data_IF_459361031016
#
_entry.id   IF_459361031016
#
_cell.length_a   1.000
_cell.length_b   1.000
_cell.length_c   1.000
_cell.angle_alpha   90.00
_cell.angle_beta   90.00
_cell.angle_gamma   90.00
#
_symmetry.space_group_name_H-M   'P 1'
#
loop_
_entity.id
_entity.type
_entity.pdbx_description
1 polymer ?
#
# COMPACT_ATOMS: atom_id res chain seq x y z
N UNK A 1 -5.74 2.97 -12.89
CA UNK A 1 -5.86 2.55 -12.52
C UNK A 1 -7.29 2.08 -11.51
N UNK A 2 -7.59 3.16 -11.09
CA UNK A 2 -9.51 2.16 -10.58
C UNK A 2 -9.96 1.71 -11.74
N UNK A 3 -10.31 1.70 -12.97
CA UNK A 3 -11.07 0.84 -13.77
C UNK A 3 -10.37 -0.49 -13.54
N UNK A 4 -8.61 -0.42 -13.58
CA UNK A 4 -7.96 -1.82 -13.69
C UNK A 4 -8.75 -2.35 -12.72
N UNK A 5 -8.17 -1.67 -11.45
CA UNK A 5 -8.64 -2.59 -9.67
C UNK A 5 -9.91 -2.76 -9.83
N UNK A 6 -11.17 -2.27 -10.57
CA UNK A 6 -12.31 -2.41 -10.35
C UNK A 6 -12.67 -3.90 -11.43
N UNK A 7 -11.92 -4.45 -12.30
CA UNK A 7 -11.93 -5.45 -12.83
C UNK A 7 -11.96 -6.81 -11.87
N UNK A 8 -11.16 -7.06 -11.20
CA UNK A 8 -10.84 -7.75 -9.93
C UNK A 8 -11.78 -7.50 -8.75
N UNK A 9 -12.65 -7.17 -8.28
CA UNK A 9 -13.46 -6.92 -7.16
C UNK A 9 -13.34 -7.94 -6.17
N UNK A 10 -13.39 -9.21 -6.01
CA UNK A 10 -13.77 -10.20 -5.53
C UNK A 10 -12.01 -10.58 -5.24
N UNK A 11 -11.34 -10.51 -5.90
CA UNK A 11 -10.03 -10.87 -5.67
C UNK A 11 -9.46 -10.26 -4.90
N UNK A 12 -10.00 -9.17 -4.23
CA UNK A 12 -9.07 -7.89 -3.50
C UNK A 12 -9.94 -8.16 -2.15
N UNK A 13 -11.30 -8.64 -2.11
CA UNK A 13 -11.84 -8.09 -0.59
C UNK A 13 -11.14 -9.52 0.31
N UNK A 14 -11.21 -8.19 1.17
CA UNK A 14 -10.60 -9.08 2.72
C UNK A 14 -9.21 -9.39 2.60
N UNK A 15 -7.93 -8.12 1.48
CA UNK A 15 -6.86 -8.38 1.60
C UNK A 15 -6.46 -6.85 2.30
N UNK A 16 -5.27 -6.75 2.41
CA UNK A 16 -4.57 -5.64 3.30
C UNK A 16 -3.38 -4.83 1.65
N UNK A 17 -3.76 -3.78 2.51
CA UNK A 17 -3.29 -2.62 1.13
C UNK A 17 -2.24 -1.38 1.70
N UNK A 18 -0.99 -1.70 1.54
CA UNK A 18 0.00 -0.49 1.63
C UNK A 18 0.34 0.49 0.49
N UNK A 19 0.61 1.57 0.33
CA UNK A 19 1.09 2.62 -0.58
C UNK A 19 2.27 3.14 -0.47
N UNK A 20 2.59 3.29 -1.97
CA UNK A 20 3.87 3.87 -2.16
C UNK A 20 3.55 4.69 -3.31
N UNK A 21 4.23 6.38 -3.06
CA UNK A 21 3.52 7.45 -3.63
C UNK A 21 5.02 7.85 -4.18
N UNK A 22 4.87 8.77 -5.34
CA UNK A 22 5.81 9.91 -5.73
C UNK A 22 5.47 11.38 -6.21
N UNK A 23 6.06 12.18 -6.31
CA UNK A 23 5.60 13.41 -6.85
C UNK A 23 5.92 14.16 -6.14
N UNK A 24 5.42 16.30 -6.49
CA UNK A 24 5.94 17.25 -6.30
C UNK A 24 5.28 16.93 -4.49
N UNK A 25 4.66 15.88 -4.23
CA UNK A 25 4.10 15.86 -2.16
C UNK A 25 4.08 14.30 -2.25
N UNK A 26 5.18 13.57 -2.83
CA UNK A 26 4.59 12.62 -2.66
C UNK A 26 3.86 11.74 -3.41
N UNK A 27 2.76 11.92 -4.12
CA UNK A 27 1.84 11.28 -4.54
C UNK A 27 0.44 11.23 -3.25
N UNK A 28 0.42 12.42 -2.29
CA UNK A 28 -0.39 12.22 -1.52
C UNK A 28 -1.39 12.34 -1.45
N UNK A 29 -2.15 13.48 -2.61
CA UNK A 29 -3.33 13.30 -2.99
C UNK A 29 -4.21 12.25 -3.90
N UNK A 30 -3.38 11.54 -4.23
CA UNK A 30 -3.52 9.95 -5.79
C UNK A 30 -4.17 9.03 -4.28
N UNK A 31 -2.95 8.75 -3.30
CA UNK A 31 -3.11 8.18 -2.37
C UNK A 31 -4.26 8.06 -1.31
N UNK A 32 -4.39 9.24 -0.93
CA UNK A 32 -6.07 9.71 -0.32
C UNK A 32 -7.70 9.08 -0.91
N UNK A 33 -6.97 9.63 -2.48
CA UNK A 33 -8.26 9.14 -3.36
C UNK A 33 -8.55 7.04 -3.42
N UNK A 34 -7.29 6.94 -3.08
CA UNK A 34 -7.02 5.56 -3.56
C UNK A 34 -7.44 5.12 -2.51
N UNK A 35 -7.33 5.23 -1.20
CA UNK A 35 -7.70 4.75 0.17
C UNK A 35 -9.00 4.81 0.30
N UNK A 36 -9.85 5.38 -0.52
CA UNK A 36 -11.56 5.54 -0.53
C UNK A 36 -12.09 4.80 -1.63
N UNK A 37 -11.60 4.20 -2.79
CA UNK A 37 -11.60 3.06 -3.62
C UNK A 37 -11.21 1.95 -3.11
N UNK A 38 -10.04 1.93 -2.41
CA UNK A 38 -9.68 0.27 -1.59
C UNK A 38 -10.57 0.03 -0.29
N UNK A 39 -11.20 1.09 0.27
CA UNK A 39 -12.31 1.11 0.93
C UNK A 39 -13.46 0.46 0.38
N UNK A 40 -13.95 0.64 -0.62
CA UNK A 40 -15.18 0.06 -1.76
C UNK A 40 -14.50 -0.88 -2.13
N UNK A 41 -13.40 -1.37 -2.58
CA UNK A 41 -12.83 -2.84 -2.57
C UNK A 41 -12.88 -3.73 -1.27
N UNK A 42 -13.14 -3.43 -0.45
CA UNK A 42 -12.60 -4.09 0.94
C UNK A 42 -11.53 -4.56 1.04
N UNK A 43 -10.29 -3.42 0.60
CA UNK A 43 -9.01 -3.87 0.99
C UNK A 43 -9.08 -2.71 2.23
N UNK A 44 -8.41 -3.65 3.25
CA UNK A 44 -7.50 -2.96 4.30
C UNK A 44 -6.28 -2.14 4.31
N UNK A 45 -6.28 -0.71 4.29
CA UNK A 45 -5.32 -0.51 4.01
C UNK A 45 -4.94 0.40 5.19
N UNK A 46 -3.37 0.14 5.43
CA UNK A 46 -2.44 0.09 6.40
C UNK A 46 -2.71 1.81 6.74
N UNK A 47 -2.10 2.10 8.03
CA UNK A 47 -1.94 3.67 8.21
C UNK A 47 -0.65 4.73 7.79
N UNK A 48 0.67 3.88 7.57
CA UNK A 48 1.72 4.33 6.78
C UNK A 48 1.31 4.58 5.66
N UNK A 49 1.97 4.97 5.26
CA UNK A 49 2.11 5.39 3.10
C UNK A 49 3.87 5.22 3.39
N UNK A 50 4.18 5.15 1.94
CA UNK A 50 5.84 5.68 1.40
C UNK A 50 5.81 6.81 0.92
N UNK A 51 6.05 8.11 1.06
CA UNK A 51 5.59 9.38 0.09
C UNK A 51 7.29 10.05 -0.10
N UNK A 52 7.26 9.65 -1.19
CA UNK A 52 8.75 10.01 -2.44
C UNK A 52 8.55 11.20 -2.86
N UNK A 53 9.27 12.35 -2.05
CA UNK A 53 9.06 13.84 -2.55
C UNK A 53 9.72 14.22 -3.43
N UNK A 54 9.00 15.58 -4.41
CA UNK A 54 9.81 15.48 -5.49
C UNK A 54 11.41 15.89 -5.42
N UNK A 55 11.78 16.81 -4.25
CA UNK A 55 13.25 16.40 -3.99
C UNK A 55 14.30 15.13 -4.59
N UNK A 56 13.55 14.54 -3.24
CA UNK A 56 14.14 13.32 -3.68
C UNK A 56 14.13 12.52 -4.53
N UNK A 57 12.97 12.69 -5.45
CA UNK A 57 12.69 12.06 -6.84
C UNK A 57 13.59 12.41 -7.64
N UNK A 58 14.00 13.90 -7.51
CA UNK A 58 14.71 14.63 -8.59
C UNK A 58 16.27 13.82 -8.36
N UNK A 59 16.29 13.97 -7.00
CA UNK A 59 18.20 13.41 -6.89
C UNK A 59 18.23 12.13 -7.43
N UNK A 60 17.45 11.16 -7.12
CA UNK A 60 17.93 9.73 -7.65
C UNK A 60 17.60 9.82 -8.68
N UNK A 61 16.74 10.68 -9.50
CA UNK A 61 16.74 10.79 -11.17
C UNK A 61 17.71 11.35 -11.90
N UNK A 62 18.59 12.23 -11.39
CA UNK A 62 19.32 13.27 -11.90
C UNK A 62 20.94 13.42 -11.18
N UNK A 63 20.90 13.40 -9.96
CA UNK A 63 21.78 12.89 -8.97
C UNK A 63 22.44 11.27 -9.09
N UNK A 64 21.78 11.12 -9.16
CA UNK A 64 22.36 9.44 -9.09
C UNK A 64 22.11 8.88 -8.17
N UNK A 65 21.55 9.46 -6.91
CA UNK A 65 21.42 9.03 -5.38
C UNK A 65 20.31 8.22 -5.57
N UNK A 66 20.36 7.03 -4.35
CA UNK A 66 19.67 5.48 -4.43
C UNK A 66 18.25 5.61 -3.24
N UNK A 67 17.35 5.19 -3.53
CA UNK A 67 16.07 5.33 -2.29
C UNK A 67 16.62 5.01 -1.13
N UNK A 68 17.84 4.19 -1.15
CA UNK A 68 18.08 3.46 0.23
C UNK A 68 18.96 4.73 0.99
N UNK A 69 19.37 5.60 0.44
CA UNK A 69 20.23 6.27 1.24
C UNK A 69 19.29 7.64 1.65
N UNK A 70 18.07 7.61 1.24
CA UNK A 70 17.00 8.81 1.94
C UNK A 70 16.63 7.88 3.29
N UNK A 71 17.36 8.68 4.73
CA UNK A 71 17.22 7.79 5.81
C UNK A 71 15.62 8.10 5.97
N UNK A 72 15.00 8.70 5.86
CA UNK A 72 13.38 9.05 6.21
C UNK A 72 12.48 8.04 5.45
N UNK A 73 12.77 7.85 4.49
CA UNK A 73 12.14 6.88 3.14
C UNK A 73 12.15 5.67 4.41
N UNK A 74 13.90 4.51 4.72
CA UNK A 74 13.71 3.93 5.01
C UNK A 74 13.12 3.78 6.44
N UNK A 75 12.90 4.57 7.06
CA UNK A 75 11.97 4.65 8.39
C UNK A 75 10.37 3.81 8.14
N UNK A 76 9.96 5.01 7.42
CA UNK A 76 8.60 4.68 6.48
C UNK A 76 8.53 3.51 5.71
N UNK A 77 9.47 2.43 5.24
CA UNK A 77 9.24 1.48 4.12
C UNK A 77 8.94 0.39 5.47
N UNK A 78 10.43 0.44 6.37
CA UNK A 78 9.89 -0.56 7.38
C UNK A 78 8.86 -0.50 8.11
N UNK A 79 8.32 0.76 8.91
CA UNK A 79 6.98 0.48 9.49
C UNK A 79 5.86 0.31 8.70
N UNK A 80 5.42 0.54 7.42
CA UNK A 80 4.61 0.03 6.40
C UNK A 80 4.65 -1.29 5.92
N UNK A 81 5.61 -1.97 6.34
CA UNK A 81 6.15 -3.42 5.59
C UNK A 81 5.32 -4.23 7.26
N UNK A 82 5.83 -3.85 8.66
CA UNK A 82 5.78 -4.08 9.72
C UNK A 82 3.96 -4.55 9.58
N UNK A 83 3.61 -3.26 9.47
CA UNK A 83 1.89 -3.26 9.42
C UNK A 83 1.33 -4.05 8.07
N UNK A 84 1.45 -4.07 7.66
CA UNK A 84 1.30 -5.06 6.46
C UNK A 84 1.38 -6.15 6.41
N UNK A 85 2.46 -6.80 7.03
CA UNK A 85 3.01 -7.94 7.48
C UNK A 85 1.48 -8.24 8.57
N UNK A 86 1.47 -7.55 9.70
CA UNK A 86 0.89 -8.06 10.56
C UNK A 86 -0.95 -8.42 10.38
N UNK A 87 -1.62 -7.16 9.29
CA UNK A 87 -2.57 -6.98 8.73
C UNK A 87 -2.73 -8.30 7.46
N UNK A 88 -1.98 -8.35 6.87
CA UNK A 88 -1.80 -9.74 5.95
C UNK A 88 -2.08 -10.86 6.44
N UNK A 89 -1.68 -11.19 7.96
CA UNK A 89 -1.21 -11.98 8.66
C UNK A 89 -2.37 -12.61 9.41
N UNK A 90 -3.47 -11.54 9.14
CA UNK A 90 -4.87 -11.72 10.41
C UNK A 90 -5.70 -12.12 9.51
N UNK A 91 -5.86 -11.15 8.04
CA UNK A 91 -6.88 -11.26 7.26
C UNK A 91 -6.78 -12.61 6.56
N UNK A 92 -5.03 -13.11 6.21
CA UNK A 92 -5.54 -14.46 6.10
C UNK A 92 -6.08 -15.39 6.68
N UNK A 93 -5.97 -15.45 8.08
CA UNK A 93 -6.10 -16.89 8.96
C UNK A 93 -7.69 -16.66 8.88
N UNK A 94 -8.08 -15.34 9.04
CA UNK A 94 -9.60 -15.28 8.65
C UNK A 94 -10.10 -15.52 7.73
N UNK A 95 -9.58 -15.26 6.44
CA UNK A 95 -10.30 -15.54 4.54
C UNK A 95 -10.07 -17.58 4.99
N UNK A 96 -8.80 -18.11 5.53
CA UNK A 96 -8.70 -19.15 5.37
C UNK A 96 -10.05 -20.20 6.16
N UNK A 97 -10.16 -19.71 7.37
CA UNK A 97 -11.49 -20.27 8.23
C UNK A 97 -12.71 -19.91 7.24
N UNK A 98 -12.84 -18.91 7.04
CA UNK A 98 -14.07 -19.06 6.13
C UNK A 98 -13.86 -20.04 4.83
N UNK A 99 -13.22 -20.14 4.13
CA UNK A 99 -12.63 -21.48 2.95
C UNK A 99 -13.20 -22.78 3.54
N UNK A 100 -13.07 -22.94 5.14
CA UNK A 100 -12.90 -24.08 5.82
C UNK A 100 -14.39 -24.29 6.22
N UNK A 101 -15.08 -23.30 6.50
CA UNK A 101 -16.55 -22.95 6.81
C UNK A 101 -17.05 -23.45 4.91
N UNK A 102 -17.01 -22.84 4.60
CA UNK A 102 -18.05 -23.10 2.98
C UNK A 102 -17.51 -24.92 2.77
N UNK A 103 -16.38 -24.97 2.97
CA UNK A 103 -16.30 -26.32 2.88
C UNK A 103 -16.59 -27.64 3.43
N UNK A 104 -17.23 -27.22 4.70
CA UNK A 104 -18.27 -28.23 5.37
C UNK A 104 -20.07 -27.73 5.53
#
# INVERSE_FOLDING_TARGET
LKNALDYAYPEWNKNAAGFVGYGSVGGARAIEHLRLVAAELQLATIRTGVYIQGADFMAVWKDGKELKDITYLQAGVKDMLDQLVWWTKALKVARDQDQLAAAA
#
